data_IF_665562825059
#
_entry.id   IF_665562825059
#
_cell.length_a   1.000
_cell.length_b   1.000
_cell.length_c   1.000
_cell.angle_alpha   90.00
_cell.angle_beta   90.00
_cell.angle_gamma   90.00
#
_symmetry.space_group_name_H-M   'P 1'
#
loop_
_entity.id
_entity.type
_entity.pdbx_description
1 polymer ?
#
# COMPACT_ATOMS: atom_id res chain seq x y z
N UNK A 1 -44.15 3.34 20.41
CA UNK A 1 -43.44 2.00 20.95
C UNK A 1 -42.22 2.08 20.68
N UNK A 2 -41.51 1.67 21.53
CA UNK A 2 -40.17 1.48 21.71
C UNK A 2 -39.88 0.10 21.06
N UNK A 3 -39.14 -0.16 20.31
CA UNK A 3 -38.90 -1.51 19.95
C UNK A 3 -38.11 -2.43 21.28
N UNK A 4 -37.23 -2.22 21.98
CA UNK A 4 -36.82 -2.55 23.02
C UNK A 4 -37.38 -3.32 24.17
N UNK A 5 -39.22 -2.63 23.81
CA UNK A 5 -40.03 -3.07 24.96
C UNK A 5 -40.48 -4.20 24.43
N UNK A 6 -40.53 -4.39 23.43
CA UNK A 6 -41.31 -5.67 22.69
C UNK A 6 -40.93 -6.42 22.12
N UNK A 7 -39.21 -6.98 22.83
CA UNK A 7 -38.51 -7.54 22.14
C UNK A 7 -37.81 -8.52 23.41
N UNK A 8 -38.14 -8.42 24.82
CA UNK A 8 -37.47 -8.45 25.93
C UNK A 8 -35.77 -8.84 25.65
N UNK A 9 -35.47 -7.25 25.27
CA UNK A 9 -34.04 -7.89 24.80
C UNK A 9 -33.41 -8.10 26.24
N UNK A 10 -32.20 -9.04 26.05
CA UNK A 10 -31.26 -8.36 27.56
C UNK A 10 -30.46 -7.45 27.01
N UNK A 11 -30.00 -6.83 28.43
CA UNK A 11 -29.39 -5.53 28.26
C UNK A 11 -27.97 -6.26 27.72
N UNK A 12 -27.30 -5.83 26.57
CA UNK A 12 -26.45 -6.07 25.93
C UNK A 12 -24.44 -5.90 27.01
N UNK A 13 -23.53 -6.13 27.51
CA UNK A 13 -22.65 -6.03 27.64
C UNK A 13 -22.46 -4.49 27.41
N UNK A 14 -21.72 -3.73 28.40
CA UNK A 14 -21.64 -2.49 27.45
C UNK A 14 -20.12 -2.51 26.14
N UNK A 15 -20.06 -1.47 25.08
CA UNK A 15 -19.51 -1.83 24.22
C UNK A 15 -17.80 -1.92 24.37
N UNK A 16 -17.61 -1.37 25.30
CA UNK A 16 -15.99 -0.98 25.88
C UNK A 16 -15.55 -2.72 26.69
N UNK A 17 -16.28 -3.01 27.68
CA UNK A 17 -16.59 -4.77 27.77
C UNK A 17 -16.56 -5.61 26.90
N UNK A 18 -17.31 -5.46 25.65
CA UNK A 18 -17.07 -6.65 24.70
C UNK A 18 -16.35 -6.38 23.55
N UNK A 19 -15.28 -5.08 23.80
CA UNK A 19 -14.57 -4.70 22.76
C UNK A 19 -13.37 -5.07 23.20
N UNK A 20 -12.68 -5.17 24.89
CA UNK A 20 -11.84 -5.52 25.33
C UNK A 20 -11.44 -6.88 25.27
N UNK A 21 -12.78 -7.93 25.77
CA UNK A 21 -12.81 -9.25 25.87
C UNK A 21 -12.92 -9.87 24.50
N UNK A 22 -13.18 -8.81 23.44
CA UNK A 22 -12.94 -9.51 21.85
C UNK A 22 -11.71 -9.41 21.30
N UNK A 23 -11.05 -8.27 21.76
CA UNK A 23 -9.50 -8.19 21.14
C UNK A 23 -8.65 -9.64 21.13
N UNK A 24 -8.72 -10.24 22.59
CA UNK A 24 -8.04 -11.16 22.57
C UNK A 24 -8.35 -12.43 22.33
N UNK A 25 -9.59 -12.30 21.08
CA UNK A 25 -9.79 -13.85 20.63
C UNK A 25 -9.31 -13.72 19.23
N UNK A 26 -8.25 -12.77 18.76
CA UNK A 26 -7.61 -12.67 17.71
C UNK A 26 -8.80 -13.43 16.42
N UNK A 27 -9.65 -12.78 16.28
CA UNK A 27 -10.72 -13.39 15.14
C UNK A 27 -10.41 -12.13 14.52
N UNK A 28 -10.25 -12.72 12.86
CA UNK A 28 -9.91 -12.23 11.38
C UNK A 28 -10.84 -10.90 11.03
N UNK A 29 -11.93 -11.29 11.26
CA UNK A 29 -13.28 -10.42 10.68
C UNK A 29 -14.37 -10.45 10.90
N UNK A 30 -15.36 -9.82 10.26
CA UNK A 30 -16.75 -9.87 11.02
C UNK A 30 -17.81 -11.26 10.68
N UNK A 31 -17.09 -12.43 9.85
CA UNK A 31 -17.73 -13.60 10.18
C UNK A 31 -17.47 -14.24 10.84
N UNK A 32 -15.94 -14.32 11.31
CA UNK A 32 -15.36 -15.29 12.48
C UNK A 32 -16.04 -14.89 13.79
N UNK A 33 -16.13 -13.03 13.94
CA UNK A 33 -17.08 -12.90 15.03
C UNK A 33 -18.35 -13.56 15.23
N UNK A 34 -18.71 -12.98 14.27
CA UNK A 34 -20.29 -13.60 14.09
C UNK A 34 -20.74 -15.22 14.16
N UNK A 35 -19.89 -16.35 13.85
CA UNK A 35 -19.46 -17.39 13.85
C UNK A 35 -19.55 -17.55 15.28
N UNK A 36 -18.26 -16.93 16.06
CA UNK A 36 -17.79 -16.93 17.47
C UNK A 36 -19.00 -16.84 18.58
N UNK A 37 -19.91 -15.82 18.18
CA UNK A 37 -21.01 -15.33 18.89
C UNK A 37 -21.92 -16.37 18.88
N UNK A 38 -22.30 -16.62 17.43
CA UNK A 38 -23.29 -18.10 17.70
C UNK A 38 -23.10 -19.03 18.28
N UNK A 39 -21.54 -19.62 18.35
CA UNK A 39 -21.37 -20.73 19.01
C UNK A 39 -21.32 -20.62 20.55
N UNK A 40 -21.25 -19.19 21.31
CA UNK A 40 -21.43 -19.31 22.45
C UNK A 40 -22.63 -19.25 23.42
N UNK A 41 -23.71 -18.92 22.48
CA UNK A 41 -25.55 -18.91 22.00
C UNK A 41 -25.23 -17.81 23.85
N UNK A 42 -24.80 -16.92 23.92
CA UNK A 42 -25.17 -16.20 25.15
C UNK A 42 -25.70 -14.94 24.72
N UNK A 43 -27.15 -14.71 25.13
CA UNK A 43 -28.19 -13.49 24.62
C UNK A 43 -27.45 -11.95 25.07
N UNK A 44 -26.73 -12.03 25.98
CA UNK A 44 -25.98 -10.57 26.50
C UNK A 44 -25.01 -10.08 25.37
N UNK A 45 -24.59 -10.91 24.83
CA UNK A 45 -23.65 -10.10 23.50
C UNK A 45 -24.00 -9.82 21.84
N UNK A 46 -23.95 -8.82 21.43
CA UNK A 46 -25.04 -8.92 20.58
C UNK A 46 -24.26 -9.54 19.05
N UNK A 47 -25.29 -9.70 17.82
CA UNK A 47 -24.65 -10.59 17.24
C UNK A 47 -23.59 -9.77 16.00
N UNK A 48 -24.30 -8.38 15.90
CA UNK A 48 -23.85 -7.04 15.39
C UNK A 48 -24.13 -5.79 16.08
N UNK A 49 -22.75 -5.88 16.56
CA UNK A 49 -22.19 -4.71 17.62
C UNK A 49 -23.10 -3.49 17.04
N UNK A 50 -22.66 -3.11 15.49
CA UNK A 50 -23.14 -2.17 14.59
C UNK A 50 -24.47 -1.34 15.03
N UNK A 51 -25.42 -2.29 14.93
CA UNK A 51 -26.43 -1.88 15.30
C UNK A 51 -26.84 -1.77 16.73
N UNK A 52 -26.07 -2.56 17.73
CA UNK A 52 -26.28 -2.98 19.00
C UNK A 52 -25.64 -1.04 19.83
N UNK A 53 -24.64 -0.86 19.23
CA UNK A 53 -23.90 0.52 19.51
C UNK A 53 -23.17 1.95 18.55
N UNK A 54 -24.69 2.11 18.21
CA UNK A 54 -24.68 2.77 16.88
C UNK A 54 -23.77 3.82 17.06
N UNK A 55 -23.54 4.72 18.62
CA UNK A 55 -22.85 5.87 18.72
C UNK A 55 -21.34 5.23 19.32
N UNK A 56 -21.08 4.38 19.41
CA UNK A 56 -19.64 4.21 19.77
C UNK A 56 -18.87 3.24 18.51
N UNK A 57 -19.78 2.70 17.74
CA UNK A 57 -19.38 2.05 16.85
C UNK A 57 -18.42 2.84 15.91
N UNK A 58 -17.61 2.54 15.50
CA UNK A 58 -16.36 3.15 14.09
C UNK A 58 -16.37 1.89 13.55
N UNK A 59 -16.09 1.04 13.26
CA UNK A 59 -15.51 -0.31 12.37
C UNK A 59 -15.38 -1.34 13.04
N UNK A 60 -15.43 -3.13 11.95
CA UNK A 60 -14.41 -3.52 12.20
C UNK A 60 -13.39 -3.72 12.57
N UNK A 61 -12.21 -3.16 12.22
CA UNK A 61 -10.88 -3.50 12.36
C UNK A 61 -10.72 -2.50 14.10
N UNK A 62 -11.31 -1.57 14.12
CA UNK A 62 -11.32 -1.06 15.30
C UNK A 62 -11.68 -1.61 16.75
N UNK A 63 -12.79 -2.35 16.26
CA UNK A 63 -13.65 -3.08 17.34
C UNK A 63 -12.77 -4.78 17.14
N UNK A 64 -12.18 -4.75 16.47
CA UNK A 64 -11.34 -6.40 16.91
C UNK A 64 -10.06 -6.24 17.06
N UNK A 65 -9.51 -5.00 17.22
CA UNK A 65 -8.17 -4.43 18.03
C UNK A 65 -7.29 -4.31 17.20
N UNK A 66 -7.49 -4.48 15.44
CA UNK A 66 -6.60 -4.76 14.59
C UNK A 66 -6.08 -3.27 13.58
N UNK A 67 -5.45 -3.63 13.32
CA UNK A 67 -5.14 -1.99 11.95
C UNK A 67 -5.73 -2.13 10.73
N UNK A 68 -6.37 -0.69 10.48
CA UNK A 68 -7.51 -0.47 9.31
C UNK A 68 -6.40 -0.62 8.24
N UNK A 69 -6.63 -1.35 6.99
CA UNK A 69 -5.97 -1.41 5.72
C UNK A 69 -6.08 -0.41 5.33
N UNK A 70 -4.29 0.57 4.72
CA UNK A 70 -4.49 1.23 4.19
C UNK A 70 -5.06 2.07 3.34
N UNK A 71 -6.12 3.06 3.09
CA UNK A 71 -7.04 3.20 1.96
C UNK A 71 -6.22 4.22 1.31
N UNK A 72 -6.07 4.21 -0.21
CA UNK A 72 -5.87 5.35 -0.94
C UNK A 72 -6.14 6.56 -0.95
N UNK A 73 -7.38 7.18 -0.37
CA UNK A 73 -8.24 7.92 -0.52
C UNK A 73 -7.35 9.11 0.65
N UNK A 74 -6.92 8.72 1.50
CA UNK A 74 -5.96 9.85 3.10
C UNK A 74 -4.91 10.24 2.54
N UNK A 75 -4.06 10.09 1.48
CA UNK A 75 -3.17 11.40 1.13
C UNK A 75 -3.31 12.70 1.36
N UNK A 76 -2.97 13.06 2.07
CA UNK A 76 -3.31 14.41 2.13
C UNK A 76 -3.63 15.10 1.00
N UNK A 77 -3.86 16.77 1.13
CA UNK A 77 -4.56 17.82 0.26
C UNK A 77 -3.16 18.41 0.08
N UNK A 78 -2.53 18.31 0.65
CA UNK A 78 -1.04 19.05 0.44
C UNK A 78 -0.19 18.16 -0.45
N UNK A 79 -0.24 17.07 -0.57
CA UNK A 79 0.41 16.12 -1.38
C UNK A 79 -0.37 15.41 -2.63
N UNK A 80 -1.83 16.26 -3.05
CA UNK A 80 -2.52 15.91 -3.90
C UNK A 80 -1.78 15.24 -5.50
N UNK A 81 -0.63 16.23 -5.68
CA UNK A 81 0.46 15.65 -6.91
C UNK A 81 0.96 14.28 -6.44
N UNK A 82 0.92 13.63 -5.88
CA UNK A 82 1.15 12.68 -5.57
C UNK A 82 0.16 11.88 -5.98
N UNK A 83 -0.71 11.81 -5.51
CA UNK A 83 -1.86 10.75 -6.16
C UNK A 83 -2.53 11.02 -7.26
N UNK A 84 -1.96 12.37 -7.80
CA UNK A 84 -2.62 12.36 -9.31
C UNK A 84 -1.74 11.42 -10.12
N UNK A 85 -0.15 11.57 -9.81
CA UNK A 85 0.84 10.97 -10.61
C UNK A 85 0.89 9.06 -10.09
N UNK A 86 0.29 8.81 -8.94
CA UNK A 86 0.23 7.51 -9.04
C UNK A 86 -1.27 6.64 -9.49
N UNK A 87 -2.22 8.09 -9.97
CA UNK A 87 -3.11 7.21 -10.73
C UNK A 87 -2.81 7.49 -12.26
N UNK A 88 -2.26 8.27 -12.69
CA UNK A 88 -1.13 8.54 -14.09
C UNK A 88 -0.49 7.06 -13.92
N UNK A 89 0.37 6.58 -13.69
CA UNK A 89 1.22 5.57 -13.44
C UNK A 89 -0.16 4.19 -13.17
N UNK A 90 -1.20 3.74 -12.49
CA UNK A 90 -1.86 3.35 -12.35
C UNK A 90 -2.56 3.07 -13.71
N UNK A 91 -2.78 4.06 -14.48
CA UNK A 91 -3.70 3.55 -15.81
C UNK A 91 -2.64 3.12 -16.93
N UNK A 92 -1.27 2.97 -17.02
CA UNK A 92 0.17 2.83 -17.62
C UNK A 92 0.43 1.48 -17.38
N UNK A 93 0.41 0.93 -16.11
CA UNK A 93 0.88 0.11 -15.75
C UNK A 93 -0.05 -1.04 -15.40
N UNK A 94 -0.11 -2.59 -15.72
CA UNK A 94 -0.24 -3.64 -15.62
C UNK A 94 -0.34 -3.95 -13.96
N UNK A 95 -1.61 -3.19 -13.13
CA UNK A 95 -1.29 -4.23 -11.83
C UNK A 95 -2.93 -3.43 -11.43
N UNK A 96 -3.18 -3.86 -10.24
CA UNK A 96 -4.43 -4.38 -9.55
C UNK A 96 -4.20 -2.96 -8.40
N UNK A 97 -5.45 -2.50 -7.61
CA UNK A 97 -5.39 -2.22 -6.55
C UNK A 97 -4.32 -2.17 -5.58
N UNK A 98 -4.09 -3.30 -5.49
CA UNK A 98 -2.56 -3.52 -4.10
C UNK A 98 -1.12 -2.58 -4.21
N UNK A 99 -1.10 -2.37 -5.27
CA UNK A 99 0.07 -1.75 -6.40
C UNK A 99 -0.31 -0.44 -5.74
N UNK A 100 -1.68 0.36 -5.94
CA UNK A 100 -2.06 1.74 -5.71
C UNK A 100 -1.66 2.23 -4.13
N UNK A 101 -2.58 0.82 -3.29
CA UNK A 101 -2.86 1.10 -2.06
C UNK A 101 -1.18 1.16 -1.66
N UNK A 102 -0.20 0.00 -2.10
CA UNK A 102 0.93 0.10 -1.34
C UNK A 102 2.06 1.73 -1.94
N UNK A 103 1.19 2.13 -2.65
CA UNK A 103 2.09 3.40 -3.24
C UNK A 103 1.38 4.64 -2.61
N UNK A 104 -0.11 5.01 -2.66
CA UNK A 104 -0.26 5.62 -1.34
C UNK A 104 0.30 5.29 0.11
N UNK A 105 0.27 3.82 0.59
CA UNK A 105 0.73 3.69 1.90
C UNK A 105 2.42 4.52 2.03
N UNK A 106 3.29 4.20 1.04
CA UNK A 106 4.61 5.07 0.58
C UNK A 106 4.55 6.42 0.81
N UNK A 107 3.49 7.37 0.01
CA UNK A 107 3.36 8.73 0.32
C UNK A 107 3.05 8.79 1.64
N UNK A 108 2.57 8.30 2.54
CA UNK A 108 1.91 8.60 3.56
C UNK A 108 2.76 8.50 4.81
N UNK A 109 3.22 7.25 4.65
CA UNK A 109 4.20 7.33 6.17
C UNK A 109 5.74 7.48 5.59
N UNK A 110 6.01 7.72 4.34
CA UNK A 110 7.61 8.10 4.37
C UNK A 110 7.97 9.59 3.90
N UNK A 111 6.64 10.14 2.97
CA UNK A 111 6.95 11.64 2.09
C UNK A 111 6.19 13.00 3.19
N UNK A 112 4.77 12.33 3.43
CA UNK A 112 3.98 12.88 4.28
C UNK A 112 4.82 13.49 5.79
N UNK A 113 5.72 12.43 5.88
CA UNK A 113 5.79 12.47 7.54
C UNK A 113 7.50 12.85 7.90
N UNK A 114 8.02 12.32 6.68
CA UNK A 114 9.69 12.23 6.76
C UNK A 114 10.50 13.18 5.59
N UNK A 115 9.85 13.12 4.77
CA UNK A 115 10.81 14.03 3.56
C UNK A 115 9.97 14.99 3.30
N UNK A 116 8.47 15.99 3.35
CA UNK A 116 8.14 16.59 3.23
C UNK A 116 8.36 17.18 1.35
N UNK A 117 8.66 16.69 0.94
CA UNK A 117 8.27 16.82 -0.91
C UNK A 117 6.96 16.82 -1.27
N UNK A 118 6.55 18.13 -1.33
CA UNK A 118 4.81 18.53 -1.88
C UNK A 118 4.40 17.25 -2.90
N UNK A 119 5.84 17.59 -4.19
CA UNK A 119 5.56 16.60 -5.59
C UNK A 119 6.80 15.78 -5.68
N UNK A 120 6.46 14.71 -6.88
CA UNK A 120 7.12 13.82 -7.26
C UNK A 120 8.72 14.08 -7.73
N UNK A 121 8.77 14.96 -8.08
CA UNK A 121 9.42 16.14 -9.36
C UNK A 121 10.40 16.50 -7.89
N UNK A 122 9.90 17.44 -7.23
CA UNK A 122 10.75 17.95 -5.81
C UNK A 122 11.77 16.92 -5.12
N UNK A 123 10.79 15.42 -5.24
CA UNK A 123 11.04 14.83 -4.56
C UNK A 123 12.76 13.82 -5.00
N UNK A 124 12.38 13.65 -6.67
CA UNK A 124 13.82 13.09 -7.30
C UNK A 124 14.94 14.01 -7.72
N UNK A 125 14.78 15.23 -7.41
CA UNK A 125 15.84 16.30 -8.07
C UNK A 125 16.63 16.55 -6.91
N UNK A 126 16.25 16.28 -5.24
CA UNK A 126 17.13 16.34 -4.31
C UNK A 126 18.52 15.84 -4.33
N UNK A 127 19.38 17.06 -3.58
CA UNK A 127 20.64 16.65 -3.43
C UNK A 127 20.77 15.65 -2.75
N UNK A 128 20.31 15.16 -1.78
CA UNK A 128 20.85 14.14 -0.31
C UNK A 128 19.04 13.61 -0.26
N UNK A 129 19.09 12.44 -0.45
CA UNK A 129 18.04 11.51 0.22
C UNK A 129 18.09 10.81 1.55
N UNK A 130 17.46 11.49 2.42
CA UNK A 130 17.34 10.49 4.14
C UNK A 130 16.34 9.07 3.69
N UNK A 131 16.91 7.90 3.56
CA UNK A 131 16.41 6.91 2.79
C UNK A 131 16.39 5.99 4.33
N UNK A 132 16.62 5.98 5.86
CA UNK A 132 16.63 5.96 7.09
C UNK A 132 15.23 5.30 7.87
N UNK A 133 14.19 6.74 7.74
CA UNK A 133 12.89 6.49 7.84
C UNK A 133 11.76 5.39 7.04
N UNK A 134 12.75 5.20 5.65
CA UNK A 134 11.94 4.39 4.81
C UNK A 134 12.42 2.93 5.23
N UNK A 135 13.64 2.63 5.44
CA UNK A 135 13.96 1.69 6.06
C UNK A 135 13.51 1.48 7.19
N UNK A 136 13.46 1.81 8.20
CA UNK A 136 12.47 1.63 10.00
C UNK A 136 11.04 1.27 8.84
N UNK A 137 10.49 2.02 8.33
CA UNK A 137 9.19 1.56 7.88
C UNK A 137 8.88 0.46 7.41
N UNK A 138 9.91 -0.10 6.84
CA UNK A 138 10.14 -1.69 6.58
C UNK A 138 9.81 -2.37 7.49
N UNK A 139 11.10 -2.19 8.16
CA UNK A 139 11.12 -2.93 9.56
C UNK A 139 9.72 -3.40 10.42
N UNK A 140 8.95 -2.17 10.40
CA UNK A 140 8.29 -2.33 10.80
C UNK A 140 6.99 -3.29 10.40
N UNK A 141 6.84 -3.35 8.84
CA UNK A 141 6.33 -4.07 8.36
C UNK A 141 6.38 -5.46 8.21
N UNK A 142 5.36 -6.11 9.54
CA UNK A 142 5.98 -8.13 9.75
C UNK A 142 5.85 -8.74 8.47
N UNK A 143 5.25 -8.79 7.32
CA UNK A 143 5.12 -9.79 6.21
C UNK A 143 6.57 -9.11 5.02
N UNK A 144 7.27 -10.92 5.04
CA UNK A 144 8.22 -9.80 3.94
C UNK A 144 7.96 -10.14 2.59
N UNK A 145 6.51 -10.65 2.44
CA UNK A 145 6.69 -10.44 0.48
C UNK A 145 5.89 -8.98 0.36
N UNK A 146 5.28 -8.78 1.55
CA UNK A 146 4.83 -7.41 1.18
C UNK A 146 5.96 -6.15 1.33
N UNK A 147 6.69 -6.61 2.34
CA UNK A 147 8.20 -5.48 2.34
C UNK A 147 9.05 -5.40 0.71
N UNK A 148 8.67 -6.66 -0.08
CA UNK A 148 9.09 -6.87 -1.22
C UNK A 148 8.78 -5.83 -2.14
N UNK A 149 7.08 -6.27 -1.80
CA UNK A 149 6.37 -5.92 -2.68
C UNK A 149 5.92 -3.76 -3.20
N UNK A 150 6.34 -3.72 -1.73
CA UNK A 150 5.99 -2.40 -1.78
C UNK A 150 7.46 -1.97 -2.15
N UNK A 151 8.29 -2.27 -2.22
CA UNK A 151 9.83 -1.79 -2.41
C UNK A 151 10.11 -1.87 -3.97
N UNK A 152 9.33 -2.65 -4.49
CA UNK A 152 9.29 -2.97 -5.92
C UNK A 152 8.67 -1.88 -6.66
N UNK A 153 7.39 -1.54 -6.08
CA UNK A 153 6.60 -0.73 -6.56
C UNK A 153 6.38 0.85 -6.20
N UNK A 154 7.22 1.36 -5.35
CA UNK A 154 8.01 1.82 -5.30
C UNK A 154 9.00 2.56 -6.49
N UNK A 155 9.84 1.43 -6.60
CA UNK A 155 11.02 1.99 -7.76
C UNK A 155 10.40 2.17 -9.29
N UNK A 156 9.66 1.05 -9.29
CA UNK A 156 8.99 1.12 -10.40
C UNK A 156 8.28 2.34 -10.61
N UNK A 157 7.61 3.30 -9.89
CA UNK A 157 6.83 4.03 -9.61
C UNK A 157 7.71 5.20 -10.06
N UNK A 158 8.88 5.28 -9.12
CA UNK A 158 9.59 6.67 -9.44
C UNK A 158 10.55 6.67 -10.60
N UNK A 159 10.70 4.78 -11.20
CA UNK A 159 11.95 5.78 -12.45
C UNK A 159 10.82 5.71 -13.25
N UNK A 160 9.27 5.45 -13.40
CA UNK A 160 8.00 5.68 -14.12
C UNK A 160 7.91 7.27 -14.07
N UNK A 161 8.18 7.76 -13.09
CA UNK A 161 8.26 9.43 -13.15
C UNK A 161 9.39 10.30 -13.79
N UNK A 162 10.42 9.77 -13.40
CA UNK A 162 11.75 9.93 -14.38
C UNK A 162 11.86 9.62 -15.69
N UNK A 163 11.63 8.52 -16.08
CA UNK A 163 11.04 8.43 -17.51
C UNK A 163 10.52 9.31 -18.03
N UNK A 164 9.51 9.50 -17.88
CA UNK A 164 7.85 10.39 -18.40
C UNK A 164 7.98 11.83 -18.51
N UNK A 165 8.49 12.04 -17.05
CA UNK A 165 7.67 13.52 -16.44
C UNK A 165 10.12 14.65 -16.24
N UNK A 166 10.72 13.66 -16.05
CA UNK A 166 12.16 14.42 -15.93
C UNK A 166 13.01 14.07 -17.24
N UNK A 167 12.68 14.26 -18.13
CA UNK A 167 13.23 14.08 -19.10
C UNK A 167 13.26 15.48 -20.27
N UNK A 168 14.75 16.07 -20.77
CA UNK A 168 14.68 17.09 -21.56
C UNK A 168 15.33 16.23 -23.21
N UNK A 169 14.58 16.88 -24.17
CA UNK A 169 15.05 16.96 -25.39
C UNK A 169 16.67 17.15 -25.40
N UNK A 170 17.75 16.73 -25.86
CA UNK A 170 18.94 17.30 -26.05
C UNK A 170 18.70 18.18 -27.09
N UNK A 171 19.52 19.28 -27.05
CA UNK A 171 19.13 20.72 -28.07
C UNK A 171 20.46 20.01 -29.66
N UNK A 172 21.23 19.24 -28.97
CA UNK A 172 22.08 18.94 -30.45
C UNK A 172 22.09 17.56 -30.94
N UNK A 173 21.59 16.71 -30.21
CA UNK A 173 21.44 15.39 -30.56
C UNK A 173 20.15 14.32 -30.97
N UNK A 174 19.27 15.51 -30.38
CA UNK A 174 17.69 15.65 -30.56
C UNK A 174 17.09 14.41 -29.52
N UNK A 175 17.87 13.93 -28.75
CA UNK A 175 17.36 12.78 -27.73
C UNK A 175 17.05 13.18 -27.03
N UNK A 176 16.03 12.13 -26.38
CA UNK A 176 15.34 12.33 -25.01
C UNK A 176 16.28 11.78 -24.31
N UNK A 177 16.65 12.58 -23.03
CA UNK A 177 18.07 12.45 -21.87
C UNK A 177 17.08 12.59 -20.24
N UNK A 178 17.26 12.25 -19.87
CA UNK A 178 17.18 11.91 -18.12
C UNK A 178 17.42 13.65 -17.47
N UNK A 179 17.12 14.35 -16.54
CA UNK A 179 17.62 15.27 -15.79
C UNK A 179 18.49 15.07 -15.54
N UNK A 180 19.98 15.67 -15.27
CA UNK A 180 21.12 15.14 -14.78
C UNK A 180 20.88 14.66 -13.07
N UNK A 181 20.26 15.83 -12.71
CA UNK A 181 20.03 15.70 -10.99
C UNK A 181 18.70 14.55 -10.39
N UNK A 182 18.39 13.94 -11.87
CA UNK A 182 16.74 13.35 -11.21
C UNK A 182 17.63 11.72 -11.01
N UNK A 183 17.22 11.24 -9.68
CA UNK A 183 17.57 9.54 -9.30
C UNK A 183 16.57 9.51 -8.04
N UNK A 184 16.67 7.81 -8.70
CA UNK A 184 15.94 7.42 -7.30
C UNK A 184 16.65 6.50 -6.58
N UNK A 185 16.53 7.56 -5.05
CA UNK A 185 17.39 6.88 -3.85
C UNK A 185 16.95 5.31 -3.71
N UNK A 186 15.70 4.18 -3.86
CA UNK A 186 16.01 3.38 -3.52
C UNK A 186 16.13 2.35 -4.45
N UNK A 187 16.55 2.47 -6.04
CA UNK A 187 17.43 1.39 -6.65
C UNK A 187 18.01 0.55 -6.06
N UNK A 188 19.02 1.20 -4.99
CA UNK A 188 19.93 0.48 -3.84
C UNK A 188 19.54 -0.69 -3.40
N UNK A 189 18.33 -0.37 -2.61
CA UNK A 189 17.38 -1.26 -1.67
C UNK A 189 17.29 -2.75 -2.35
N UNK A 190 16.67 -2.85 -3.62
CA UNK A 190 16.12 -3.58 -4.17
C UNK A 190 17.83 -4.54 -4.08
N UNK A 191 18.62 -4.12 -4.24
CA UNK A 191 20.19 -4.97 -4.57
C UNK A 191 20.72 -5.66 -3.02
N UNK A 192 20.59 -4.81 -2.60
CA UNK A 192 20.63 -5.17 -0.89
C UNK A 192 19.65 -6.12 -0.36
N UNK A 193 18.56 -6.37 -0.52
CA UNK A 193 17.47 -6.82 -0.11
C UNK A 193 17.41 -8.97 -0.26
N UNK A 194 18.66 -8.43 -1.45
CA UNK A 194 18.79 -10.20 -2.63
C UNK A 194 17.60 -10.06 -2.96
N UNK A 195 16.74 -9.01 -3.41
CA UNK A 195 15.60 -9.35 -4.37
C UNK A 195 15.80 -9.24 -5.51
N UNK A 196 16.36 -10.41 -6.18
CA UNK A 196 16.15 -10.36 -7.35
C UNK A 196 14.96 -10.34 -8.46
N UNK A 197 14.94 -9.62 -9.30
CA UNK A 197 13.36 -9.59 -10.38
C UNK A 197 12.85 -10.96 -10.99
N UNK A 198 14.17 -11.53 -10.73
CA UNK A 198 13.77 -13.27 -11.10
C UNK A 198 12.64 -14.28 -9.84
N UNK A 199 13.10 -13.40 -8.74
CA UNK A 199 12.04 -14.04 -7.45
C UNK A 199 9.96 -14.03 -7.62
N UNK A 200 9.79 -12.96 -8.48
CA UNK A 200 8.64 -11.90 -8.45
C UNK A 200 7.83 -12.53 -9.56
N UNK A 201 8.98 -13.62 -10.68
CA UNK A 201 8.13 -14.28 -11.74
C UNK A 201 6.97 -15.43 -11.26
N UNK A 202 5.92 -15.26 -11.83
CA UNK A 202 5.12 -16.49 -11.09
C UNK A 202 5.22 -17.55 -12.27
N UNK A 203 5.43 -19.05 -11.86
CA UNK A 203 6.05 -19.62 -12.52
C UNK A 203 5.47 -19.64 -14.07
N UNK A 204 4.25 -19.29 -14.27
CA UNK A 204 3.51 -18.73 -15.35
C UNK A 204 4.20 -17.46 -16.32
N UNK A 205 5.15 -17.13 -15.94
CA UNK A 205 5.45 -16.09 -17.11
C UNK A 205 6.67 -17.15 -17.56
N UNK A 206 6.29 -16.94 -19.35
CA UNK A 206 7.64 -17.98 -20.17
C UNK A 206 8.92 -16.60 -19.95
N UNK A 207 10.41 -17.18 -19.70
CA UNK A 207 11.32 -16.45 -19.93
C UNK A 207 11.27 -15.09 -21.47
N UNK A 208 11.13 -14.00 -20.50
CA UNK A 208 11.40 -12.80 -21.71
C UNK A 208 12.65 -12.81 -21.80
N UNK A 209 13.41 -12.94 -23.15
CA UNK A 209 14.50 -13.01 -23.93
C UNK A 209 14.55 -11.39 -23.57
N UNK A 210 15.78 -11.00 -22.62
CA UNK A 210 16.12 -9.85 -23.05
C UNK A 210 16.64 -9.20 -24.18
N UNK A 211 15.43 -7.60 -24.55
CA UNK A 211 15.78 -7.28 -25.93
C UNK A 211 17.04 -7.43 -26.68
N UNK A 212 18.20 -6.81 -25.90
CA UNK A 212 19.52 -7.28 -26.65
C UNK A 212 20.31 -8.77 -27.43
N UNK A 213 19.61 -9.86 -26.71
CA UNK A 213 19.58 -10.90 -27.32
C UNK A 213 18.58 -11.07 -28.62
N UNK A 214 16.86 -10.85 -28.79
CA UNK A 214 16.38 -10.96 -29.49
C UNK A 214 16.95 -9.98 -30.38
N UNK A 215 17.79 -8.85 -30.35
CA UNK A 215 18.68 -7.85 -31.35
C UNK A 215 19.46 -8.65 -32.20
N UNK A 216 20.76 -9.08 -31.14
CA UNK A 216 21.18 -9.90 -31.43
C UNK A 216 21.18 -11.72 -32.62
N UNK A 217 20.25 -12.07 -31.92
CA UNK A 217 19.22 -13.13 -33.15
C UNK A 217 18.86 -12.65 -34.59
N UNK A 218 18.33 -11.49 -34.27
CA UNK A 218 18.29 -10.73 -35.37
C UNK A 218 19.01 -10.38 -36.54
N UNK A 219 20.20 -9.54 -36.27
CA UNK A 219 21.77 -9.66 -37.18
C UNK A 219 22.78 -11.05 -37.53
N UNK A 220 21.93 -12.36 -36.79
CA UNK A 220 22.10 -13.43 -37.58
C UNK A 220 21.66 -14.48 -38.55
N UNK A 221 20.21 -13.51 -39.07
CA UNK A 221 19.86 -14.02 -39.96
C UNK A 221 19.61 -12.98 -41.06
N UNK A 222 20.77 -12.19 -41.24
CA UNK A 222 21.05 -11.56 -42.61
C UNK A 222 22.53 -12.25 -42.85
#
# INVERSE_FOLDING_TARGET
INYKEFFDIADFISYAELKHWIENKNLKNAKEYKAFILKLNDPSLPLDPQTAYPNEWENWYKFLGKTEPFKPDFISPDYVTWAIKIKEFMTKARGGGTKETQLCRFVRLYIEQFDKSKTPHAFLIQEKFDIKPFRDILENIESEPMRRKLVVYVNEFLDYIIDNDLTIEDEETGEIVRVDNARNPFSLLLNQQNISSSSIRSETTKPCLQYHFVKKAQEWII
#
